data_IF_896683368635
#
_entry.id   IF_896683368635
#
_cell.length_a   1.000
_cell.length_b   1.000
_cell.length_c   1.000
_cell.angle_alpha   90.00
_cell.angle_beta   90.00
_cell.angle_gamma   90.00
#
_symmetry.space_group_name_H-M   'P 1'
#
loop_
_entity.id
_entity.type
_entity.pdbx_description
1 polymer ?
#
# COMPACT_ATOMS: atom_id res chain seq x y z
N UNK A 1 -14.28 17.67 3.70
CA UNK A 1 -14.12 16.50 1.99
C UNK A 1 -14.49 15.53 2.23
N UNK A 2 -15.87 14.88 2.10
CA UNK A 2 -16.75 15.45 1.66
C UNK A 2 -17.97 14.88 2.55
N UNK A 3 -19.41 15.59 2.48
CA UNK A 3 -20.19 15.29 3.87
C UNK A 3 -21.40 14.19 2.78
N UNK A 4 -20.95 12.98 2.97
CA UNK A 4 -21.75 12.04 2.06
C UNK A 4 -23.13 11.88 2.47
N UNK A 5 -23.95 13.04 1.69
CA UNK A 5 -25.92 12.78 2.22
C UNK A 5 -26.13 11.70 1.37
N UNK A 6 -25.97 10.73 2.74
CA UNK A 6 -26.76 9.14 2.34
C UNK A 6 -28.05 9.56 3.04
N UNK A 7 -28.95 8.67 2.49
CA UNK A 7 -30.52 9.33 3.09
C UNK A 7 -30.65 8.03 4.39
N UNK A 8 -30.04 7.87 5.77
CA UNK A 8 -29.94 7.63 7.03
C UNK A 8 -29.40 8.66 7.98
N UNK A 9 -30.24 8.79 8.91
CA UNK A 9 -30.00 9.94 10.51
C UNK A 9 -29.54 8.66 11.29
N UNK A 10 -28.43 8.60 10.40
CA UNK A 10 -27.28 8.08 11.36
C UNK A 10 -26.72 9.01 13.15
N UNK A 11 -26.86 8.86 14.07
CA UNK A 11 -26.36 9.69 15.24
C UNK A 11 -25.08 9.83 15.15
N UNK A 12 -24.61 11.17 15.45
CA UNK A 12 -23.27 11.50 15.52
C UNK A 12 -22.09 10.60 16.73
N UNK A 13 -22.68 10.35 17.48
CA UNK A 13 -21.78 9.15 17.89
C UNK A 13 -21.43 8.09 17.17
N UNK A 14 -22.61 7.30 16.22
CA UNK A 14 -22.08 6.35 15.43
C UNK A 14 -21.04 6.95 14.39
N UNK A 15 -21.29 8.05 13.53
CA UNK A 15 -20.22 8.34 13.02
C UNK A 15 -18.28 8.76 13.61
N UNK A 16 -18.51 9.24 14.85
CA UNK A 16 -17.04 9.25 15.68
C UNK A 16 -16.79 8.10 15.79
N UNK A 17 -17.57 7.22 16.26
CA UNK A 17 -17.03 5.60 16.46
C UNK A 17 -16.75 4.73 15.18
N UNK A 18 -17.03 5.30 14.46
CA UNK A 18 -16.99 4.53 13.16
C UNK A 18 -15.76 5.17 12.41
N UNK A 19 -15.64 6.43 12.45
CA UNK A 19 -14.58 7.20 12.24
C UNK A 19 -13.13 6.96 13.17
N UNK A 20 -13.34 6.38 14.20
CA UNK A 20 -12.08 6.73 15.17
C UNK A 20 -11.78 4.81 14.82
N UNK A 21 -12.84 4.25 14.53
CA UNK A 21 -12.77 2.65 14.02
C UNK A 21 -11.94 2.22 12.77
N UNK A 22 -12.18 3.30 11.55
CA UNK A 22 -11.16 3.35 10.69
C UNK A 22 -10.04 4.11 10.81
N UNK A 23 -10.01 4.33 11.37
CA UNK A 23 -8.32 5.36 11.61
C UNK A 23 -7.29 4.02 12.45
N UNK A 24 -7.40 3.16 12.96
CA UNK A 24 -6.83 2.01 13.75
C UNK A 24 -7.17 0.56 12.43
N UNK A 25 -7.71 0.85 11.85
CA UNK A 25 -7.86 -0.70 10.66
C UNK A 25 -5.98 -0.88 10.23
N UNK A 26 -5.93 0.54 9.66
CA UNK A 26 -4.62 0.26 8.94
C UNK A 26 -3.22 -0.78 10.26
N UNK A 27 -3.26 -0.08 11.25
CA UNK A 27 -2.19 -0.53 12.42
C UNK A 27 -2.93 -1.74 12.77
N UNK A 28 -4.25 -2.23 12.87
CA UNK A 28 -4.10 -3.77 13.48
C UNK A 28 -3.96 -4.41 12.22
N UNK A 29 -4.39 -4.25 10.91
CA UNK A 29 -3.71 -5.10 9.57
C UNK A 29 -2.14 -5.03 9.96
N UNK A 30 -1.68 -4.22 10.07
CA UNK A 30 -0.23 -4.22 10.05
C UNK A 30 0.28 -5.30 11.26
N UNK A 31 0.21 -5.30 12.58
CA UNK A 31 0.30 -6.02 13.17
C UNK A 31 -0.08 -7.37 12.97
N UNK A 32 -1.31 -7.51 12.51
CA UNK A 32 -1.35 -9.02 12.15
C UNK A 32 -0.54 -9.50 11.12
N UNK A 33 -0.34 -8.67 10.17
CA UNK A 33 1.00 -9.36 9.01
C UNK A 33 2.21 -9.31 9.81
N UNK A 34 2.21 -8.82 10.52
CA UNK A 34 3.90 -8.49 11.89
C UNK A 34 3.71 -9.70 12.15
N UNK A 35 2.46 -10.20 12.74
CA UNK A 35 2.24 -11.96 13.60
C UNK A 35 2.24 -13.16 12.35
N UNK A 36 2.54 -12.81 11.67
CA UNK A 36 2.21 -14.17 10.70
C UNK A 36 3.21 -14.05 9.79
N UNK A 37 3.85 -12.85 9.37
CA UNK A 37 5.74 -12.75 8.98
C UNK A 37 6.27 -13.74 10.20
N UNK A 38 6.16 -12.70 11.38
CA UNK A 38 7.32 -13.61 12.52
C UNK A 38 7.12 -15.36 12.91
N UNK A 39 5.87 -16.10 11.69
CA UNK A 39 5.82 -17.51 12.46
C UNK A 39 6.31 -18.23 11.13
N UNK A 40 7.00 -17.62 10.20
CA UNK A 40 7.46 -18.65 9.37
C UNK A 40 9.48 -17.69 9.56
N UNK A 41 10.08 -18.68 8.78
CA UNK A 41 11.36 -18.34 8.81
C UNK A 41 12.10 -17.60 7.95
N UNK A 42 12.24 -16.22 8.03
CA UNK A 42 12.80 -15.07 7.47
C UNK A 42 13.76 -15.48 6.09
N UNK A 43 14.15 -16.64 6.20
CA UNK A 43 15.34 -16.83 4.83
C UNK A 43 14.25 -17.22 4.28
N UNK A 44 13.54 -18.23 4.17
CA UNK A 44 12.83 -18.52 3.29
C UNK A 44 11.67 -17.46 2.87
N UNK A 45 11.05 -16.65 3.47
CA UNK A 45 10.35 -15.29 3.26
C UNK A 45 11.04 -14.63 2.10
N UNK A 46 12.46 -14.82 2.40
CA UNK A 46 13.60 -13.57 1.48
C UNK A 46 13.85 -14.24 0.30
N UNK A 47 13.78 -15.43 0.19
CA UNK A 47 14.60 -16.33 -1.14
C UNK A 47 13.51 -16.61 -1.82
N UNK A 48 12.57 -16.21 -1.86
CA UNK A 48 10.98 -16.04 -3.10
C UNK A 48 11.66 -15.19 -4.19
N UNK A 49 12.36 -15.36 -5.32
CA UNK A 49 13.03 -14.86 -6.42
C UNK A 49 11.39 -13.78 -7.00
N UNK A 50 10.44 -14.69 -7.26
CA UNK A 50 9.37 -14.35 -7.80
C UNK A 50 8.30 -13.15 -7.33
N UNK A 51 8.76 -13.01 -6.20
CA UNK A 51 8.38 -11.58 -5.32
C UNK A 51 9.24 -10.31 -5.53
N UNK A 52 10.41 -10.54 -5.97
CA UNK A 52 11.26 -9.24 -6.41
C UNK A 52 10.76 -8.87 -7.45
N UNK A 53 10.83 -9.80 -8.97
CA UNK A 53 10.07 -9.26 -9.91
C UNK A 53 9.03 -8.29 -9.72
N UNK A 54 7.92 -9.12 -8.92
CA UNK A 54 6.84 -8.25 -9.24
C UNK A 54 6.67 -7.31 -8.13
N UNK A 55 7.57 -6.69 -7.13
CA UNK A 55 7.81 -5.71 -6.28
C UNK A 55 8.42 -4.77 -7.09
N UNK A 56 9.52 -4.91 -7.51
CA UNK A 56 10.45 -4.25 -8.57
C UNK A 56 9.12 -3.85 -10.39
N UNK A 57 8.25 -4.52 -10.68
CA UNK A 57 7.08 -3.67 -11.62
C UNK A 57 5.92 -3.07 -10.87
N UNK A 58 5.33 -3.68 -9.59
CA UNK A 58 4.94 -2.66 -8.79
C UNK A 58 5.60 -1.42 -8.80
N UNK A 59 6.51 -1.13 -8.02
CA UNK A 59 7.31 0.14 -7.08
C UNK A 59 8.08 0.66 -8.19
N UNK A 60 8.12 0.63 -9.22
CA UNK A 60 9.05 1.37 -10.95
C UNK A 60 8.19 1.07 -11.73
N UNK A 61 8.03 0.43 -12.16
CA UNK A 61 6.68 0.12 -13.51
C UNK A 61 5.67 1.05 -13.74
N UNK A 62 4.49 0.76 -12.68
CA UNK A 62 3.58 1.57 -12.31
C UNK A 62 3.72 2.66 -11.95
N UNK A 63 4.24 3.52 -11.18
CA UNK A 63 4.53 5.14 -10.94
C UNK A 63 4.98 5.48 -12.08
N UNK A 64 5.93 4.79 -12.39
CA UNK A 64 7.03 5.29 -13.62
C UNK A 64 6.23 6.07 -15.30
N UNK A 65 4.80 4.42 -15.56
CA UNK A 65 3.83 4.54 -16.28
C UNK A 65 2.75 5.78 -15.93
N UNK A 66 2.70 5.98 -14.67
CA UNK A 66 1.74 6.95 -14.22
C UNK A 66 2.30 7.98 -14.44
N UNK A 67 3.31 8.55 -14.13
CA UNK A 67 3.82 10.15 -14.67
C UNK A 67 3.94 10.11 -15.74
N UNK A 68 4.27 9.74 -16.67
CA UNK A 68 4.45 9.39 -18.02
C UNK A 68 2.83 10.17 -18.51
N UNK A 69 1.62 9.30 -18.15
CA UNK A 69 0.52 9.12 -18.52
C UNK A 69 0.43 10.51 -18.37
N UNK A 70 -0.16 11.11 -17.08
CA UNK A 70 -0.18 12.26 -16.17
C UNK A 70 0.73 13.80 -16.90
N UNK A 71 1.49 13.41 -17.56
CA UNK A 71 2.66 14.24 -18.18
C UNK A 71 2.06 14.23 -19.93
N UNK A 72 1.51 13.69 -20.34
CA UNK A 72 0.94 13.44 -21.94
C UNK A 72 -0.89 14.00 -21.66
N UNK A 73 -0.82 14.26 -20.38
CA UNK A 73 -2.41 15.15 -20.46
C UNK A 73 -2.44 16.43 -19.48
N UNK A 74 -0.85 17.02 -19.43
CA UNK A 74 -0.64 18.24 -19.31
C UNK A 74 -1.49 18.11 -17.31
N UNK A 75 -1.35 17.44 -16.90
CA UNK A 75 -1.91 17.75 -15.70
C UNK A 75 -1.36 18.38 -14.17
N UNK A 76 -1.82 18.91 -13.37
CA UNK A 76 -1.09 19.95 -12.61
C UNK A 76 -0.19 19.33 -11.70
N UNK A 77 0.85 19.79 -11.12
CA UNK A 77 1.97 19.21 -10.55
C UNK A 77 1.82 18.73 -9.14
N UNK A 78 0.88 19.73 -8.56
CA UNK A 78 0.17 18.96 -7.17
C UNK A 78 -0.74 17.98 -7.02
N UNK A 79 -1.67 17.76 -8.50
CA UNK A 79 -2.32 16.18 -8.35
C UNK A 79 -1.24 15.32 -8.69
N UNK A 80 -0.39 15.59 -9.80
CA UNK A 80 0.88 14.14 -10.41
C UNK A 80 1.90 14.23 -8.69
N UNK A 81 2.28 14.96 -8.17
CA UNK A 81 2.86 14.78 -6.58
C UNK A 81 1.97 13.80 -6.45
N UNK A 82 0.47 13.98 -6.02
CA UNK A 82 -0.37 13.43 -4.82
C UNK A 82 -0.37 11.59 -5.28
N UNK A 83 -0.44 12.02 -6.51
CA UNK A 83 -1.18 10.36 -7.88
C UNK A 83 0.30 9.66 -7.19
N UNK A 84 1.65 10.27 -7.56
CA UNK A 84 2.74 9.55 -7.62
C UNK A 84 3.18 8.71 -6.04
N UNK A 85 2.74 9.75 -4.93
CA UNK A 85 2.82 9.24 -3.73
C UNK A 85 2.50 7.70 -3.29
N UNK A 86 0.69 8.32 -3.80
CA UNK A 86 -0.06 7.06 -4.47
C UNK A 86 0.53 5.67 -4.72
N UNK A 87 0.70 5.59 -5.81
CA UNK A 87 1.56 4.90 -6.56
C UNK A 87 2.52 4.12 -6.16
N UNK A 88 3.38 5.05 -5.17
CA UNK A 88 4.59 4.38 -4.93
C UNK A 88 4.51 3.88 -3.12
N UNK A 89 3.37 3.86 -2.78
CA UNK A 89 2.81 3.13 -1.92
C UNK A 89 3.37 1.43 -2.22
N UNK A 90 3.97 0.89 -0.80
CA UNK A 90 4.18 -0.81 -0.74
C UNK A 90 3.16 -1.90 -1.19
N UNK A 91 2.81 -2.72 -0.62
CA UNK A 91 1.88 -4.15 -1.35
C UNK A 91 1.37 -3.74 -0.27
N UNK A 92 0.27 -3.77 -0.81
CA UNK A 92 -1.59 -4.12 0.59
C UNK A 92 -1.35 -5.34 0.95
N UNK A 93 -1.71 -5.02 3.05
CA UNK A 93 -1.79 -6.48 3.54
C UNK A 93 -3.13 -7.50 3.07
N UNK A 94 -3.88 -7.63 1.94
CA UNK A 94 -5.17 -8.04 1.38
C UNK A 94 -4.14 -9.40 1.34
N UNK A 95 -3.42 -9.58 0.57
CA UNK A 95 -2.75 -11.19 0.27
C UNK A 95 -2.65 -11.70 1.84
N UNK A 96 -2.76 -11.05 3.11
CA UNK A 96 -2.05 -11.83 4.13
C UNK A 96 -3.67 -12.20 5.04
N UNK A 97 -4.26 -10.65 4.73
CA UNK A 97 -5.58 -10.82 6.06
C UNK A 97 -6.34 -11.36 5.46
N UNK A 98 -6.79 -11.91 4.37
CA UNK A 98 -7.69 -12.51 3.82
C UNK A 98 -7.98 -14.31 3.91
N UNK A 99 -6.51 -14.43 3.43
CA UNK A 99 -6.34 -15.95 3.39
C UNK A 99 -6.06 -16.42 4.70
N UNK A 100 -5.60 -15.16 6.17
CA UNK A 100 -5.55 -15.58 7.10
C UNK A 100 -6.94 -16.02 8.18
N UNK A 101 -7.58 -14.55 7.33
CA UNK A 101 -9.34 -15.36 8.02
C UNK A 101 -10.28 -16.30 7.59
N UNK A 102 -9.51 -17.00 6.21
CA UNK A 102 -10.36 -18.35 6.01
C UNK A 102 -9.08 -19.53 6.03
N UNK A 103 -8.40 -19.15 6.94
CA UNK A 103 -7.82 -20.48 6.76
C UNK A 103 -6.76 -20.96 5.56
N UNK A 104 -6.65 -20.16 4.80
CA UNK A 104 -5.76 -20.02 3.25
C UNK A 104 -3.99 -19.68 3.46
N UNK A 105 -3.30 -20.55 2.66
CA UNK A 105 -1.35 -20.16 2.72
C UNK A 105 -1.50 -18.53 2.71
N UNK A 106 -0.80 -17.76 3.88
CA UNK A 106 -0.17 -17.16 3.89
C UNK A 106 1.50 -16.30 3.57
N UNK A 107 2.09 -17.28 3.81
CA UNK A 107 3.73 -17.07 3.27
C UNK A 107 4.28 -16.43 1.90
N UNK A 108 2.98 -16.59 0.65
CA UNK A 108 3.37 -16.04 -0.27
C UNK A 108 3.11 -14.54 0.01
N UNK A 109 2.37 -14.26 0.36
CA UNK A 109 1.66 -12.69 0.68
C UNK A 109 2.44 -12.67 1.93
N UNK A 110 3.07 -13.36 2.94
CA UNK A 110 4.01 -12.45 3.85
C UNK A 110 5.44 -12.26 3.60
N UNK A 111 5.88 -13.11 2.43
CA UNK A 111 6.75 -12.80 1.28
C UNK A 111 6.69 -11.29 0.82
N UNK A 112 5.53 -11.06 -0.07
CA UNK A 112 5.56 -10.17 -0.79
C UNK A 112 5.27 -8.68 -0.42
N UNK A 113 4.33 -9.17 1.29
CA UNK A 113 4.82 -7.18 2.10
C UNK A 113 6.00 -7.04 2.58
N UNK A 114 6.56 -8.00 3.36
CA UNK A 114 8.02 -8.06 3.62
C UNK A 114 8.61 -7.49 2.85
N UNK A 115 9.20 -7.98 1.95
CA UNK A 115 10.57 -6.88 0.85
C UNK A 115 9.58 -5.91 0.25
N UNK A 116 8.73 -5.72 -0.08
CA UNK A 116 7.42 -4.55 -0.76
C UNK A 116 7.46 -3.26 0.29
N UNK A 117 7.25 -3.42 1.50
CA UNK A 117 7.56 -2.63 2.53
C UNK A 117 9.23 -2.41 2.47
N UNK A 118 9.84 -3.61 3.25
CA UNK A 118 11.51 -3.01 3.05
C UNK A 118 12.18 -2.71 2.18
N UNK A 119 11.70 -2.78 0.53
CA UNK A 119 12.20 -1.61 -0.25
C UNK A 119 11.47 -0.69 -0.67
N UNK A 120 10.70 0.15 -0.11
CA UNK A 120 9.48 0.98 -0.01
C UNK A 120 10.30 2.32 0.87
N UNK A 121 10.85 1.66 1.71
CA UNK A 121 11.59 3.04 2.28
C UNK A 121 12.71 3.72 1.53
N UNK A 122 13.14 2.78 0.59
CA UNK A 122 14.51 3.12 0.11
C UNK A 122 13.58 3.49 -1.34
N UNK A 123 12.61 3.28 -1.81
CA UNK A 123 12.31 3.36 -3.14
C UNK A 123 10.79 4.55 -2.93
N UNK A 124 10.20 5.02 -2.14
CA UNK A 124 9.48 6.04 -1.86
C UNK A 124 10.18 7.58 -1.71
N UNK A 125 11.50 7.95 -1.27
CA UNK A 125 11.90 9.14 -1.14
C UNK A 125 12.87 9.17 -2.50
N UNK A 126 12.99 7.86 -3.26
CA UNK A 126 13.92 8.03 -4.22
C UNK A 126 12.67 8.60 -5.37
N UNK A 127 11.94 7.72 -5.81
CA UNK A 127 10.63 8.38 -6.50
C UNK A 127 10.41 9.77 -6.53
N UNK A 128 10.48 9.98 -4.70
CA UNK A 128 10.04 11.64 -4.72
C UNK A 128 10.88 12.70 -5.35
N UNK A 129 12.08 12.08 -5.17
CA UNK A 129 13.30 13.25 -5.36
C UNK A 129 13.30 12.79 -6.86
N UNK A 130 13.05 11.92 -7.68
CA UNK A 130 12.92 11.93 -9.21
C UNK A 130 11.99 12.81 -9.74
N UNK A 131 10.82 12.62 -8.97
CA UNK A 131 9.76 13.17 -9.02
C UNK A 131 10.14 14.89 -9.48
N UNK A 132 10.68 15.72 -8.05
CA UNK A 132 10.83 16.74 -7.80
C UNK A 132 12.13 17.46 -8.40
N UNK A 133 13.20 16.44 -9.39
CA UNK A 133 14.51 17.13 -10.77
C UNK A 133 13.35 16.64 -11.89
N UNK A 134 12.54 16.39 -12.08
CA UNK A 134 12.26 16.27 -13.38
C UNK A 134 11.04 17.37 -14.04
N UNK A 135 10.66 18.28 -12.47
CA UNK A 135 9.71 19.31 -12.76
C UNK A 135 10.51 20.54 -12.91
#
# INVERSE_FOLDING_TARGET
MAKLETFLFVPAFLLTAFDNAGKCQGLVAMLLAGFIIGGYDLKELVLNKKVYVVTGMRLVLIPGVMVLIMRLFGISEEIMTLALIAFATPLGLNTIVYPAAYGGETKTGASMAMISHVFSVITIPLMYLIFIVLL
#
